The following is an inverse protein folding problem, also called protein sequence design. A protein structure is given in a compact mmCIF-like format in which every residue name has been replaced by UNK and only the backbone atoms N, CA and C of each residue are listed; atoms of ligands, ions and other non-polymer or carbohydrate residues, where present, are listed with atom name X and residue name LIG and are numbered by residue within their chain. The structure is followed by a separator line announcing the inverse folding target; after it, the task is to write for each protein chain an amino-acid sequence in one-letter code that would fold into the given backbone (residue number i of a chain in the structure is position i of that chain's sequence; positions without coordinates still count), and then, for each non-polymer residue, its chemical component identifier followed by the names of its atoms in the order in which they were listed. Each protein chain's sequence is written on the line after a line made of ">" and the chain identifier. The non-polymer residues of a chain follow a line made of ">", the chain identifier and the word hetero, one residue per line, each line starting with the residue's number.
data_IF_366126828588
#
_entry.id   IF_366126828588
#
_cell.length_a   1.000
_cell.length_b   1.000
_cell.length_c   1.000
_cell.angle_alpha   90.00
_cell.angle_beta   90.00
_cell.angle_gamma   90.00
#
_symmetry.space_group_name_H-M   'P 1'
#
loop_
_entity.id
_entity.type
_entity.pdbx_description
1 polymer ?
#
# COMPACT_ATOMS: atom_id res chain seq x y z
N UNK A 1 -9.11 21.91 -7.54
CA UNK A 1 -8.06 22.05 -8.99
C UNK A 1 -6.84 22.94 -8.98
N UNK A 2 -7.25 23.84 -8.68
CA UNK A 2 -6.20 24.94 -7.76
C UNK A 2 -5.19 24.54 -7.04
N UNK A 3 -5.15 24.05 -6.33
CA UNK A 3 -4.09 22.94 -5.08
C UNK A 3 -3.25 22.61 -6.04
N UNK A 4 -3.41 21.83 -6.41
CA UNK A 4 -2.30 20.84 -7.30
C UNK A 4 -1.38 21.98 -8.11
N UNK A 5 -2.19 22.80 -9.01
CA UNK A 5 -0.90 23.78 -9.89
C UNK A 5 -0.48 24.52 -9.02
N UNK A 6 -1.26 24.90 -7.89
CA UNK A 6 -0.48 26.36 -7.04
C UNK A 6 0.79 25.63 -5.80
N UNK A 7 0.83 23.85 -5.91
CA UNK A 7 1.88 23.21 -5.05
C UNK A 7 3.07 23.58 -6.39
N UNK A 8 2.47 22.98 -7.99
CA UNK A 8 3.32 22.51 -8.67
C UNK A 8 4.25 24.09 -8.90
N UNK A 9 3.39 25.30 -9.17
CA UNK A 9 4.28 26.11 -9.37
C UNK A 9 5.29 27.17 -7.71
N UNK A 10 4.25 26.84 -6.98
CA UNK A 10 5.21 26.84 -5.75
C UNK A 10 6.88 25.96 -5.40
N UNK A 11 6.54 24.87 -5.75
CA UNK A 11 8.03 23.78 -6.56
C UNK A 11 9.05 24.17 -7.13
N UNK A 12 10.47 24.60 -7.31
CA UNK A 12 11.90 24.38 -7.84
C UNK A 12 11.27 23.75 -8.75
N UNK A 13 11.72 23.45 -10.29
CA UNK A 13 11.42 22.04 -11.00
C UNK A 13 12.47 21.61 -10.36
N UNK A 14 13.61 21.83 -10.56
CA UNK A 14 14.79 21.16 -9.31
C UNK A 14 15.06 19.84 -8.58
N UNK A 15 13.25 20.26 -7.73
CA UNK A 15 13.24 19.34 -6.91
C UNK A 15 11.81 18.59 -6.78
N UNK A 16 11.60 18.45 -7.94
CA UNK A 16 10.52 17.46 -9.07
C UNK A 16 11.34 16.15 -8.75
N UNK A 17 12.46 15.50 -9.15
CA UNK A 17 13.12 14.32 -8.81
C UNK A 17 13.06 13.92 -8.00
N UNK A 18 13.08 14.85 -6.59
CA UNK A 18 12.94 13.84 -5.23
C UNK A 18 11.36 13.33 -4.67
N UNK A 19 10.59 14.10 -4.99
CA UNK A 19 9.21 13.17 -5.61
C UNK A 19 9.04 12.17 -6.00
N UNK A 20 9.19 12.05 -6.99
CA UNK A 20 9.81 10.93 -7.89
C UNK A 20 10.47 9.45 -7.38
N UNK A 21 11.27 9.90 -6.41
CA UNK A 21 12.45 9.56 -5.79
C UNK A 21 11.50 8.66 -4.22
N UNK A 22 10.72 9.39 -3.55
CA UNK A 22 10.26 9.40 -2.40
C UNK A 22 8.55 8.43 -3.12
N UNK A 23 8.26 8.90 -3.98
CA UNK A 23 6.95 8.23 -4.65
C UNK A 23 7.49 6.59 -4.40
N UNK A 24 8.47 6.14 -4.83
CA UNK A 24 8.98 4.65 -4.96
C UNK A 24 8.81 3.91 -4.06
N UNK A 25 8.87 4.65 -2.69
CA UNK A 25 8.51 4.09 -1.19
C UNK A 25 7.26 3.52 -1.24
N UNK A 26 6.50 4.30 -1.70
CA UNK A 26 4.43 3.42 -2.12
C UNK A 26 4.47 2.47 -2.81
N UNK A 27 5.53 2.15 -3.84
CA UNK A 27 5.17 1.32 -5.07
C UNK A 27 5.04 -0.10 -4.53
N UNK A 28 4.31 -0.81 -5.09
CA UNK A 28 4.43 -2.65 -5.02
C UNK A 28 5.81 -2.58 -5.32
N UNK A 29 6.46 -2.60 -7.01
CA UNK A 29 7.94 -2.40 -7.02
C UNK A 29 8.78 -2.32 -6.43
N UNK A 30 8.85 -1.64 -4.97
CA UNK A 30 9.57 -1.38 -4.59
C UNK A 30 9.33 -2.46 -2.83
N UNK A 31 7.90 -1.98 -2.76
CA UNK A 31 7.76 -2.92 -1.73
C UNK A 31 7.79 -4.47 -1.38
N UNK A 32 7.02 -5.21 -2.94
CA UNK A 32 7.40 -6.69 -2.61
C UNK A 32 8.75 -7.11 -2.64
N UNK A 33 10.02 -6.26 -3.48
CA UNK A 33 11.32 -7.02 -3.38
C UNK A 33 11.77 -6.76 -1.91
N UNK A 34 11.57 -5.47 -1.37
CA UNK A 34 11.47 -5.30 0.03
C UNK A 34 11.17 -6.09 1.15
N UNK A 35 9.94 -7.06 1.08
CA UNK A 35 9.63 -7.72 1.75
C UNK A 35 10.14 -8.97 1.31
N UNK A 36 10.55 -9.80 0.54
CA UNK A 36 11.50 -10.83 0.35
C UNK A 36 12.63 -10.34 0.90
N UNK A 37 13.49 -9.49 0.43
CA UNK A 37 15.11 -9.31 1.15
C UNK A 37 14.19 -9.21 2.72
N UNK A 38 13.40 -8.97 3.40
CA UNK A 38 12.95 -9.13 4.82
C UNK A 38 12.82 -10.28 5.43
N UNK A 39 12.36 -10.93 4.78
CA UNK A 39 12.11 -12.78 4.53
C UNK A 39 13.46 -13.04 4.82
N UNK A 40 14.19 -13.21 4.08
CA UNK A 40 15.71 -13.60 3.41
C UNK A 40 16.53 -13.29 4.45
N UNK A 41 16.92 -12.14 4.89
CA UNK A 41 17.94 -11.54 5.63
C UNK A 41 17.39 -10.76 6.87
N UNK A 42 16.34 -11.00 7.47
CA UNK A 42 16.20 -10.28 9.11
C UNK A 42 15.19 -11.39 9.61
N UNK A 43 13.67 -11.53 9.75
CA UNK A 43 12.90 -12.20 10.17
C UNK A 43 11.67 -12.54 9.04
N UNK A 44 11.52 -14.11 9.19
CA UNK A 44 10.88 -14.45 8.36
C UNK A 44 9.55 -14.35 8.67
N UNK A 45 9.27 -14.53 9.88
CA UNK A 45 7.61 -14.45 10.64
C UNK A 45 7.50 -12.63 10.73
N UNK A 46 7.97 -12.26 10.78
CA UNK A 46 7.81 -10.36 10.79
C UNK A 46 7.59 -10.05 9.17
N UNK A 47 8.50 -10.51 8.72
CA UNK A 47 7.98 -10.47 6.66
C UNK A 47 7.07 -11.16 6.31
N UNK A 48 6.76 -12.54 6.88
CA UNK A 48 5.58 -12.67 6.08
C UNK A 48 4.05 -12.40 6.74
N UNK A 49 4.22 -11.47 7.96
CA UNK A 49 3.17 -10.82 8.42
C UNK A 49 2.88 -9.35 7.95
N UNK A 50 3.97 -8.78 7.22
CA UNK A 50 3.89 -7.70 6.34
C UNK A 50 3.62 -7.60 5.23
N UNK A 51 4.20 -8.92 4.78
CA UNK A 51 4.07 -9.52 3.42
C UNK A 51 2.19 -9.99 3.34
N UNK A 52 1.48 -10.85 4.75
CA UNK A 52 0.10 -10.99 4.74
C UNK A 52 -0.63 -10.16 4.55
N UNK A 53 -0.43 -8.59 5.74
CA UNK A 53 -0.86 -7.32 5.25
C UNK A 53 -1.17 -6.90 3.77
N UNK A 54 0.28 -6.68 3.58
CA UNK A 54 0.09 -6.05 1.94
C UNK A 54 -0.55 -6.47 0.93
N UNK A 55 -0.74 -7.90 1.24
CA UNK A 55 -1.88 -8.56 0.17
C UNK A 55 -3.22 -8.43 0.09
N UNK A 56 -3.78 -8.07 1.62
CA UNK A 56 -4.83 -8.01 2.17
C UNK A 56 -4.73 -6.24 1.39
N UNK A 57 -3.78 -4.98 1.75
CA UNK A 57 -3.94 -3.74 1.18
C UNK A 57 -3.96 -3.73 -0.63
N UNK A 58 -3.81 -4.72 -1.28
CA UNK A 58 -3.90 -4.90 -2.55
C UNK A 58 -4.79 -5.10 -3.20
N UNK A 59 -5.26 -6.23 -2.68
CA UNK A 59 -6.75 -6.59 -2.55
C UNK A 59 -8.10 -5.31 -2.51
N UNK A 60 -8.15 -4.91 -1.24
CA UNK A 60 -8.94 -3.59 -1.05
C UNK A 60 -8.68 -2.02 -2.02
N UNK A 61 -6.89 -2.08 -2.32
CA UNK A 61 -6.95 -1.19 -3.04
C UNK A 61 -7.83 -1.76 -4.90
N UNK A 62 -7.52 -2.91 -5.39
CA UNK A 62 -8.21 -3.50 -6.35
C UNK A 62 -9.65 -3.09 -6.57
N UNK A 63 -10.52 -3.49 -5.24
CA UNK A 63 -11.71 -3.69 -4.56
C UNK A 63 -12.18 -2.27 -5.44
N UNK A 64 -11.64 -1.77 -4.45
CA UNK A 64 -12.01 -0.02 -4.20
C UNK A 64 -11.98 0.55 -5.26
N UNK A 65 -11.05 0.54 -5.94
CA UNK A 65 -10.21 1.69 -7.69
C UNK A 65 -11.92 0.86 -8.50
N UNK A 66 -12.00 0.10 -8.71
CA UNK A 66 -12.95 -0.48 -9.95
C UNK A 66 -14.17 -0.13 -9.41
N UNK A 67 -14.64 -0.43 -7.98
CA UNK A 67 -15.93 -0.16 -7.45
C UNK A 67 -16.14 1.71 -7.57
N UNK A 68 -15.37 2.00 -7.56
CA UNK A 68 -15.58 3.84 -7.37
C UNK A 68 -15.54 4.29 -8.83
N UNK A 69 -14.42 3.53 -9.60
CA UNK A 69 -13.53 4.06 -10.86
C UNK A 69 -13.80 5.51 -11.39
N UNK A 70 -13.27 6.40 -9.98
CA UNK A 70 -13.50 7.71 -10.13
C UNK A 70 -12.04 8.04 -11.06
N UNK A 71 -12.21 9.00 -11.77
CA UNK A 71 -11.03 9.56 -12.70
C UNK A 71 -9.80 10.35 -12.10
N UNK A 72 -8.64 10.66 -11.99
CA UNK A 72 -7.88 11.22 -11.85
C UNK A 72 -7.59 13.11 -12.03
N UNK A 73 -6.92 13.58 -11.33
CA UNK A 73 -6.80 14.58 -12.09
C UNK A 73 -6.25 15.40 -13.61
N UNK A 74 -6.76 15.79 -13.94
CA UNK A 74 -6.50 16.05 -15.83
C UNK A 74 -5.21 15.96 -16.33
N UNK A 75 -4.87 15.15 -16.80
CA UNK A 75 -3.55 14.99 -17.59
C UNK A 75 -2.25 15.88 -17.66
N UNK A 76 -3.12 16.98 -18.17
CA UNK A 76 -2.09 18.22 -18.34
C UNK A 76 -0.88 18.58 -17.06
N UNK A 77 -1.49 18.20 -15.67
CA UNK A 77 -0.80 18.38 -14.68
C UNK A 77 -0.14 17.22 -13.80
N UNK A 78 -0.30 15.79 -15.03
CA UNK A 78 0.65 14.58 -14.83
C UNK A 78 2.23 14.97 -14.84
N UNK A 79 2.81 14.88 -14.17
CA UNK A 79 4.80 15.04 -13.60
C UNK A 79 5.12 13.58 -14.12
N UNK A 80 4.44 12.17 -14.09
CA UNK A 80 4.76 11.20 -14.16
C UNK A 80 3.33 10.64 -14.51
N UNK A 81 3.81 9.59 -15.92
CA UNK A 81 2.84 8.60 -16.74
C UNK A 81 2.30 7.30 -15.65
N UNK A 82 0.72 7.84 -15.72
CA UNK A 82 0.04 6.97 -15.18
C UNK A 82 -1.10 6.42 -16.03
N UNK A 83 -2.00 5.25 -15.33
CA UNK A 83 -2.75 4.62 -15.84
C UNK A 83 -4.23 4.37 -15.02
N UNK A 84 -5.46 3.91 -15.27
CA UNK A 84 -6.28 3.65 -14.71
C UNK A 84 -7.26 4.71 -13.81
N UNK A 85 -8.04 4.47 -12.42
CA UNK A 85 -8.64 4.95 -11.94
C UNK A 85 -8.11 5.90 -10.85
N UNK A 86 -8.38 6.95 -10.45
CA UNK A 86 -7.70 8.01 -9.10
C UNK A 86 -7.86 7.07 -7.77
N UNK A 87 -9.38 7.12 -7.53
CA UNK A 87 -9.53 6.83 -5.93
C UNK A 87 -9.69 5.69 -5.91
N UNK A 88 -9.47 5.25 -4.75
CA UNK A 88 -8.20 5.62 -3.89
C UNK A 88 -7.08 5.58 -3.98
N UNK A 89 -5.91 6.48 -3.86
CA UNK A 89 -4.94 6.58 -3.56
C UNK A 89 -3.86 5.32 -2.92
N UNK A 90 -3.61 3.83 -4.61
CA UNK A 90 -2.77 2.73 -3.91
C UNK A 90 -1.63 2.92 -3.28
N UNK A 91 -0.64 4.06 -3.64
CA UNK A 91 0.24 4.26 -2.80
C UNK A 91 0.24 4.57 -1.34
N UNK A 92 -1.04 5.42 -1.28
CA UNK A 92 -1.31 6.00 0.06
C UNK A 92 -1.30 4.13 0.65
N UNK A 93 -2.25 3.31 0.41
CA UNK A 93 -3.05 2.60 1.06
C UNK A 93 -1.51 1.30 1.20
N UNK A 94 -0.56 1.33 0.17
CA UNK A 94 0.53 0.55 0.29
C UNK A 94 1.37 1.00 1.06
N UNK A 95 1.52 2.07 0.97
CA UNK A 95 2.50 2.79 2.34
C UNK A 95 1.99 2.29 3.35
N UNK A 96 0.75 3.05 3.87
CA UNK A 96 0.45 2.56 5.26
C UNK A 96 0.18 1.44 5.80
N UNK A 97 -0.06 0.08 5.13
CA UNK A 97 -0.14 -1.09 5.69
C UNK A 97 1.45 -1.46 5.75
N UNK A 98 2.26 -1.56 4.59
CA UNK A 98 3.45 -1.67 4.46
C UNK A 98 4.20 -0.83 5.95
N UNK A 99 4.55 0.20 6.31
CA UNK A 99 5.14 0.82 7.50
C UNK A 99 4.83 0.95 8.49
N UNK A 100 3.13 0.67 8.45
CA UNK A 100 2.33 0.67 10.02
C UNK A 100 2.43 -0.77 10.58
N UNK A 101 2.36 -1.79 9.38
CA UNK A 101 2.63 -3.00 9.63
C UNK A 101 4.50 -3.04 10.37
N UNK A 102 5.29 -2.81 9.48
CA UNK A 102 6.83 -2.78 10.19
C UNK A 102 6.99 -2.16 11.25
N UNK A 103 6.25 -1.00 11.65
CA UNK A 103 6.89 0.13 12.47
C UNK A 103 5.67 -1.00 13.93
N UNK A 104 4.98 -1.78 13.72
CA UNK A 104 4.32 -2.78 14.53
C UNK A 104 4.96 -3.96 15.33
N UNK A 105 5.93 -4.50 14.32
CA UNK A 105 6.71 -5.52 14.35
C UNK A 105 8.57 -5.32 14.74
N UNK A 106 8.92 -4.44 14.26
CA UNK A 106 10.53 -3.66 14.61
C UNK A 106 9.98 -3.61 16.16
N UNK A 107 11.44 -4.33 16.74
CA UNK A 107 11.88 -3.85 18.02
C UNK A 107 12.77 -2.65 18.58
N UNK A 108 13.53 -2.19 17.68
CA UNK A 108 14.43 -1.20 17.59
C UNK A 108 13.85 0.47 17.89
N UNK A 109 13.67 1.04 18.93
CA UNK A 109 13.68 2.36 18.77
C UNK A 109 11.91 2.57 20.05
N UNK A 110 11.71 3.38 20.44
CA UNK A 110 10.45 3.58 20.98
C UNK A 110 8.92 3.58 20.37
N UNK A 111 7.96 3.01 20.94
CA UNK A 111 6.75 2.81 20.22
C UNK A 111 6.16 4.31 19.38
N UNK A 112 6.57 5.11 20.24
CA UNK A 112 6.34 7.07 19.21
C UNK A 112 7.15 6.75 18.36
N UNK A 113 8.91 6.59 18.39
CA UNK A 113 9.62 6.56 17.60
C UNK A 113 9.28 5.94 16.05
N UNK A 114 8.57 4.73 16.19
CA UNK A 114 8.70 4.25 15.28
C UNK A 114 7.23 4.96 14.15
N UNK A 115 6.14 4.56 15.26
CA UNK A 115 5.31 5.57 14.51
C UNK A 115 5.13 6.56 14.16
N UNK A 116 5.91 7.46 14.48
CA UNK A 116 6.85 9.09 13.54
C UNK A 116 7.11 8.83 12.40
N UNK A 117 8.29 7.50 12.48
CA UNK A 117 8.72 7.25 11.13
C UNK A 117 8.20 7.03 10.31
N UNK A 118 7.34 5.99 10.47
CA UNK A 118 6.07 5.28 9.62
C UNK A 118 4.93 6.61 9.05
N UNK A 119 4.30 7.18 10.27
CA UNK A 119 3.94 8.65 9.49
C UNK A 119 4.41 9.16 8.65
N UNK A 120 5.82 9.82 8.85
CA UNK A 120 6.75 10.67 8.04
C UNK A 120 6.60 10.09 6.77
N UNK A 121 6.87 9.21 6.47
CA UNK A 121 7.61 8.37 5.49
C UNK A 121 5.62 8.25 4.50
N UNK A 122 4.92 7.54 5.22
CA UNK A 122 3.24 7.88 5.10
C UNK A 122 3.00 9.11 3.90
N UNK A 123 3.53 9.86 5.15
CA UNK A 123 2.97 11.41 4.79
C UNK A 123 3.61 12.40 3.38
N UNK A 124 5.13 11.66 3.30
CA UNK A 124 5.70 12.17 2.43
C UNK A 124 5.29 11.39 0.98
N UNK A 125 5.10 10.17 0.92
CA UNK A 125 4.85 9.15 -0.26
C UNK A 125 3.42 10.15 -0.67
N UNK A 126 2.27 10.22 0.88
CA UNK A 126 0.88 10.45 0.16
C UNK A 126 1.08 12.39 -0.56
N UNK A 127 1.64 13.04 -0.22
CA UNK A 127 2.37 14.50 -0.42
C UNK A 127 2.72 14.12 -1.79
N UNK A 128 3.82 13.44 -1.99
CA UNK A 128 4.48 13.17 -3.32
C UNK A 128 3.77 13.11 -4.69
N UNK A 129 1.98 12.11 -4.28
CA UNK A 129 1.14 11.80 -5.48
C UNK A 129 0.40 13.11 -5.55
N UNK A 130 0.39 14.14 -4.76
CA UNK A 130 -0.48 15.31 -4.87
C UNK A 130 0.31 16.42 -5.46
N UNK A 131 1.69 16.78 -5.13
CA UNK A 131 2.76 17.62 -6.33
C UNK A 131 2.74 16.79 -7.52
N UNK A 132 2.61 15.37 -7.71
CA UNK A 132 3.07 14.49 -9.22
C UNK A 132 1.87 15.11 -9.92
N UNK A 133 0.78 15.32 -9.44
CA UNK A 133 -0.45 15.85 -9.92
C UNK A 133 -1.35 14.48 -9.96
N UNK A 134 -1.05 13.52 -10.04
CA UNK A 134 -1.52 12.26 -10.38
C UNK A 134 -2.71 11.28 -9.04
N UNK A 135 -3.08 12.07 -8.12
CA UNK A 135 -4.32 12.14 -7.02
C UNK A 135 -4.73 13.43 -6.13
N UNK A 136 -5.50 13.99 -6.26
CA UNK A 136 -6.38 14.75 -5.65
C UNK A 136 -5.55 14.38 -3.76
N UNK A 137 -5.95 15.64 -2.96
CA UNK A 137 -5.87 15.16 -1.51
C UNK A 137 -6.97 14.17 -0.65
N UNK A 138 -8.08 14.47 -1.31
CA UNK A 138 -8.93 13.35 -0.60
C UNK A 138 -8.84 11.91 -1.30
N UNK A 139 -8.58 12.03 -2.36
CA UNK A 139 -7.72 10.21 -2.78
C UNK A 139 -6.69 9.87 -1.83
N UNK A 140 -5.91 10.71 -1.72
CA UNK A 140 -4.43 10.39 -0.69
C UNK A 140 -5.34 10.06 1.06
N UNK A 141 -6.06 11.07 1.22
CA UNK A 141 -6.34 10.81 2.60
C UNK A 141 -7.44 9.65 2.60
N UNK A 142 -8.14 9.00 1.80
CA UNK A 142 -8.96 8.29 1.56
C UNK A 142 -8.03 7.17 1.96
N UNK A 143 -7.19 6.97 0.73
CA UNK A 143 -6.20 5.73 1.13
C UNK A 143 -5.41 5.66 2.17
N UNK A 144 -4.89 6.64 3.00
CA UNK A 144 -4.30 6.49 4.62
C UNK A 144 -5.60 6.06 5.12
N UNK A 145 -6.76 6.76 5.31
CA UNK A 145 -7.89 6.08 6.22
C UNK A 145 -7.89 4.48 5.86
N UNK A 146 -8.51 4.20 5.08
CA UNK A 146 -9.00 2.73 4.29
C UNK A 146 -7.47 1.98 4.83
N UNK A 147 -6.45 2.26 4.76
CA UNK A 147 -5.29 1.77 5.02
C UNK A 147 -5.07 1.44 6.87
N UNK A 148 -5.20 2.48 7.20
CA UNK A 148 -5.24 2.87 8.79
C UNK A 148 -6.08 1.56 9.72
N UNK A 149 -7.46 1.64 9.26
CA UNK A 149 -8.85 0.95 9.17
C UNK A 149 -8.03 -1.01 9.39
N UNK A 150 -7.65 -1.25 7.84
CA UNK A 150 -7.33 -2.10 7.92
C UNK A 150 -6.15 -2.71 8.34
N UNK A 151 -5.12 -1.94 8.81
CA UNK A 151 -4.10 -1.76 9.41
C UNK A 151 -4.31 -2.35 11.29
N UNK A 152 -5.74 -1.64 11.74
CA UNK A 152 -6.37 -2.35 13.00
C UNK A 152 -6.89 -3.25 13.03
N UNK A 153 -7.21 -4.01 12.32
CA UNK A 153 -8.03 -4.72 12.24
C UNK A 153 -7.07 -6.16 12.17
N UNK A 154 -5.82 -5.93 11.48
CA UNK A 154 -4.31 -7.08 11.25
C UNK A 154 -3.68 -6.86 12.62
N UNK A 155 -3.63 -5.55 12.89
CA UNK A 155 -2.19 -5.72 13.97
C UNK A 155 -3.40 -5.41 15.50
N UNK A 156 -4.33 -5.40 15.62
CA UNK A 156 -5.09 -5.20 16.67
C UNK A 156 -6.13 -6.53 16.95
N UNK A 157 -6.74 -6.65 15.85
CA UNK A 157 -7.52 -7.52 16.33
C UNK A 157 -7.56 -8.72 15.62
N UNK A 158 -6.57 -9.08 14.44
CA UNK A 158 -6.09 -10.16 14.50
C UNK A 158 -4.72 -10.89 15.27
N UNK A 159 -4.04 -9.88 15.97
CA UNK A 159 -3.30 -9.78 17.06
C UNK A 159 -1.48 -9.94 16.09
N UNK A 160 -1.74 -9.46 14.79
CA UNK A 160 -0.81 -10.00 13.97
C UNK A 160 -0.69 -11.29 13.94
N UNK A 161 -1.57 -12.34 13.83
CA UNK A 161 -1.48 -13.55 13.49
C UNK A 161 -0.96 -13.92 12.50
N UNK A 162 -0.13 -14.62 11.55
CA UNK A 162 0.36 -14.62 10.00
C UNK A 162 -0.84 -15.46 9.17
N UNK A 163 -1.97 -16.20 9.81
CA UNK A 163 -2.31 -17.34 9.62
C UNK A 163 -3.69 -16.80 9.55
N UNK A 164 -3.94 -16.08 10.24
CA UNK A 164 -5.27 -15.23 10.01
C UNK A 164 -5.08 -14.14 8.98
N UNK A 165 -4.14 -13.53 9.42
CA UNK A 165 -4.48 -12.06 8.13
C UNK A 165 -4.37 -12.63 6.45
N UNK A 166 -3.52 -14.14 6.57
CA UNK A 166 -3.44 -14.58 5.00
C UNK A 166 -4.86 -14.97 4.88
N UNK A 167 -5.40 -15.54 5.75
CA UNK A 167 -7.15 -16.16 5.21
C UNK A 167 -7.91 -14.49 5.02
N UNK A 168 -7.92 -13.53 6.03
CA UNK A 168 -8.17 -12.22 5.63
C UNK A 168 -8.43 -11.59 4.32
N UNK A 169 -7.00 -11.47 3.86
CA UNK A 169 -6.80 -11.49 2.26
C UNK A 169 -7.05 -12.09 1.76
N UNK A 170 -8.12 -13.26 1.58
CA UNK A 170 -9.06 -13.97 0.22
C UNK A 170 -9.67 -12.94 -0.08
N UNK A 171 -10.44 -12.71 1.23
CA UNK A 171 -11.98 -12.01 0.94
C UNK A 171 -11.73 -10.37 0.09
N UNK A 172 -10.72 -9.40 0.29
CA UNK A 172 -10.36 -8.70 -0.60
C UNK A 172 -9.87 -8.91 -2.09
N UNK A 173 -9.40 -10.32 -1.60
CA UNK A 173 -8.48 -10.65 -3.61
C UNK A 173 -9.54 -11.40 -4.26
N UNK A 174 -10.91 -12.33 -3.41
CA UNK A 174 -12.36 -12.37 -3.90
C UNK A 174 -12.88 -11.41 -4.78
N UNK A 175 -12.82 -10.23 -3.97
CA UNK A 175 -13.91 -9.30 -4.12
C UNK A 175 -13.22 -8.19 -5.78
N UNK A 176 -11.87 -8.47 -5.27
CA UNK A 176 -11.78 -8.12 -6.44
C UNK A 176 -11.39 -8.97 -8.00
N UNK A 177 -11.38 -9.81 -7.54
CA UNK A 177 -11.16 -10.51 -9.18
C UNK A 177 -12.84 -10.25 -9.58
N UNK A 178 -13.83 -10.45 -8.79
CA UNK A 178 -15.18 -10.38 -9.08
C UNK A 178 -15.22 -8.57 -9.60
N UNK A 179 -15.20 -7.74 -8.73
CA UNK A 179 -15.13 -6.19 -9.17
C UNK A 179 -14.51 -5.99 -10.67
N UNK A 180 -13.16 -6.88 -10.86
CA UNK A 180 -12.62 -6.19 -12.03
C UNK A 180 -12.59 -7.41 -13.12
N UNK A 181 -13.80 -7.90 -13.10
CA UNK A 181 -14.07 -9.28 -13.93
C UNK A 181 -13.38 -10.40 -14.48
N UNK A 182 -12.29 -10.39 -13.47
CA UNK A 182 -11.13 -11.66 -13.45
C UNK A 182 -9.86 -11.02 -14.22
N UNK A 183 -9.73 -9.76 -14.17
CA UNK A 183 -8.33 -9.20 -14.35
C UNK A 183 -7.60 -9.81 -14.36
N UNK A 184 -6.22 -10.20 -14.61
CA UNK A 184 -4.93 -10.36 -14.91
C UNK A 184 -4.33 -10.38 -13.27
N UNK A 185 -4.93 -9.18 -13.07
CA UNK A 185 -3.87 -8.50 -11.82
C UNK A 185 -4.45 -9.54 -10.45
N UNK A 186 -5.72 -9.20 -10.32
CA UNK A 186 -6.77 -9.93 -9.18
C UNK A 186 -6.69 -11.39 -9.40
N UNK A 187 -6.90 -12.12 -10.56
CA UNK A 187 -6.34 -13.36 -10.33
C UNK A 187 -4.88 -13.58 -9.64
N UNK A 188 -3.78 -13.09 -10.38
CA UNK A 188 -2.71 -13.02 -9.67
C UNK A 188 -2.56 -12.91 -8.18
N UNK A 189 -3.47 -12.10 -7.41
CA UNK A 189 -3.36 -11.49 -6.45
C UNK A 189 -4.08 -12.55 -5.72
N UNK A 190 -5.05 -13.09 -6.07
CA UNK A 190 -5.95 -14.26 -5.08
C UNK A 190 -4.65 -15.48 -4.97
N UNK A 191 -4.14 -15.56 -6.54
CA UNK A 191 -3.00 -17.10 -6.52
C UNK A 191 -1.74 -16.90 -5.40
N UNK A 192 -1.56 -15.77 -5.48
CA UNK A 192 -0.44 -15.09 -4.38
C UNK A 192 -1.03 -15.37 -2.98
N UNK A 193 -2.37 -15.26 -2.90
CA UNK A 193 -2.91 -15.17 -1.41
C UNK A 193 -2.59 -17.18 -1.24
N UNK A 194 -3.42 -17.44 -2.22
CA UNK A 194 -3.13 -19.00 -1.79
C UNK A 194 -1.75 -19.97 -1.70
N UNK A 195 -1.30 -19.06 -2.63
CA UNK A 195 0.59 -19.78 -2.60
C UNK A 195 0.64 -19.49 -1.56
N UNK A 196 0.74 -18.41 -0.59
CA UNK A 196 0.96 -18.22 0.91
C UNK A 196 0.57 -18.36 1.85
N UNK A 197 -0.40 -19.24 1.74
CA UNK A 197 -1.26 -20.05 2.79
C UNK A 197 -0.27 -21.40 2.66
N UNK A 198 -0.51 -21.84 1.35
CA UNK A 198 0.03 -23.19 1.24
C UNK A 198 1.87 -23.57 1.92
N UNK A 199 2.29 -22.02 1.44
CA UNK A 199 4.24 -21.94 1.91
C UNK A 199 3.69 -22.15 3.51
N UNK A 200 2.96 -21.24 4.11
CA UNK A 200 2.54 -21.12 5.65
C UNK A 200 2.62 -22.62 6.27
N UNK A 201 1.68 -23.09 5.83
CA UNK A 201 1.35 -24.35 5.95
C UNK A 201 2.42 -25.14 5.86
N UNK A 202 2.91 -25.67 5.13
CA UNK A 202 4.12 -26.34 4.78
C UNK A 202 5.54 -26.31 5.96
N UNK A 203 5.88 -24.88 5.40
CA UNK A 203 7.07 -24.54 6.90
C UNK A 203 6.61 -24.44 7.94
N UNK A 204 5.76 -24.25 8.54
CA UNK A 204 5.26 -23.73 10.26
C UNK A 204 4.01 -24.52 10.85
N UNK A 205 3.12 -25.31 9.96
CA UNK A 205 1.91 -26.09 10.20
C UNK A 205 2.60 -27.65 10.79
N UNK A 206 3.89 -27.78 11.22
CA UNK A 206 4.69 -29.08 12.10
C UNK A 206 5.10 -28.18 13.39
#
# INVERSE_FOLDING_TARGET
>A
MHLIQTLQHSIPPVFIPIFIIITILGSLGFILPGILLLYWRWDADRALFVGSAVLGGIGITLTLKNLFALPRPPISYHLVYVTGYGFPSQHAIDSTVTYGALASVVRRGTRWQRGFVAGLVIGLVALSRVILGVHYVTDVIAGILVGLEYLVIVVVVLDRNIRRCLFLAIIPAIAAVIVTDGSWKSVILLSSVAISILWWYHTRAQ
#
